data_IF_691051716725
#
_entry.id   IF_691051716725
#
_cell.length_a   1.000
_cell.length_b   1.000
_cell.length_c   1.000
_cell.angle_alpha   90.00
_cell.angle_beta   90.00
_cell.angle_gamma   90.00
#
_symmetry.space_group_name_H-M   'P 1'
#
loop_
_entity.id
_entity.type
_entity.pdbx_description
1 polymer ?
#
# COMPACT_ATOMS: atom_id res chain seq x y z
N UNK A 1 -13.90 -9.22 -9.83
CA UNK A 1 -13.88 -8.04 -9.41
C UNK A 1 -14.74 -7.68 -8.50
N UNK A 2 -14.51 -7.13 -7.40
CA UNK A 2 -15.62 -7.09 -6.13
C UNK A 2 -16.72 -5.71 -6.64
N UNK A 3 -17.70 -6.54 -6.93
CA UNK A 3 -19.09 -5.14 -7.44
C UNK A 3 -19.74 -4.51 -6.12
N UNK A 4 -18.37 -3.45 -6.02
CA UNK A 4 -18.48 -2.46 -4.47
C UNK A 4 -19.64 -1.07 -5.48
N UNK A 5 -19.72 -0.62 -5.02
CA UNK A 5 -20.05 1.41 -5.15
C UNK A 5 -18.88 1.60 -5.64
N UNK A 6 -19.13 2.51 -6.57
CA UNK A 6 -18.30 3.87 -7.23
C UNK A 6 -17.98 4.79 -5.87
N UNK A 7 -16.37 4.58 -6.32
CA UNK A 7 -15.67 5.56 -4.95
C UNK A 7 -16.18 7.28 -5.37
N UNK A 8 -16.55 7.43 -6.84
CA UNK A 8 -17.64 8.86 -6.75
C UNK A 8 -18.69 9.15 -6.27
N UNK A 9 -19.24 8.02 -5.94
CA UNK A 9 -20.86 7.76 -5.04
C UNK A 9 -20.56 7.77 -3.56
N UNK A 10 -19.64 7.73 -3.18
CA UNK A 10 -19.30 7.71 -1.42
C UNK A 10 -19.85 8.91 -0.94
N UNK A 11 -20.32 8.79 0.34
CA UNK A 11 -20.84 10.43 1.43
C UNK A 11 -20.30 10.39 2.24
N UNK A 12 -18.99 11.58 2.37
CA UNK A 12 -18.17 11.88 3.38
C UNK A 12 -19.26 12.24 4.62
N UNK A 13 -20.32 12.51 4.55
CA UNK A 13 -21.00 12.97 6.01
C UNK A 13 -21.80 11.72 6.70
N UNK A 14 -21.46 10.80 5.67
CA UNK A 14 -22.51 9.61 5.84
C UNK A 14 -21.24 9.04 6.49
N UNK A 15 -20.25 8.52 5.83
CA UNK A 15 -18.96 8.10 6.55
C UNK A 15 -18.21 8.84 7.61
N UNK A 16 -18.10 10.26 7.95
CA UNK A 16 -17.73 10.68 8.71
C UNK A 16 -18.61 10.89 10.04
N UNK A 17 -19.92 9.99 9.94
CA UNK A 17 -20.90 9.72 11.30
C UNK A 17 -20.30 8.40 11.99
N UNK A 18 -19.96 7.44 10.84
CA UNK A 18 -19.86 6.15 11.25
C UNK A 18 -18.20 5.88 11.49
N UNK A 19 -17.06 6.63 11.01
CA UNK A 19 -16.24 7.07 11.47
C UNK A 19 -15.84 7.48 12.87
N UNK A 20 -16.78 8.49 12.92
CA UNK A 20 -16.65 8.93 14.74
C UNK A 20 -16.98 7.92 15.92
N UNK A 21 -18.48 7.08 14.99
CA UNK A 21 -18.66 6.25 16.34
C UNK A 21 -17.56 4.67 16.44
N UNK A 22 -16.90 4.62 15.62
CA UNK A 22 -15.66 3.49 15.38
C UNK A 22 -15.04 4.58 16.19
N UNK A 23 -14.25 5.26 16.23
CA UNK A 23 -13.24 6.07 17.10
C UNK A 23 -13.63 6.23 18.76
N UNK A 24 -15.08 6.66 18.56
CA UNK A 24 -15.95 6.56 20.24
C UNK A 24 -15.65 5.46 20.95
N UNK A 25 -15.71 3.96 20.45
CA UNK A 25 -16.02 2.78 20.76
C UNK A 25 -14.58 2.59 20.77
N UNK A 26 -13.53 2.72 20.10
CA UNK A 26 -11.97 2.62 20.41
C UNK A 26 -11.47 3.32 21.42
N UNK A 27 -12.09 4.08 21.67
CA UNK A 27 -11.67 5.21 22.85
C UNK A 27 -12.44 4.51 24.40
N UNK A 28 -13.78 3.99 24.38
CA UNK A 28 -14.07 2.99 25.11
C UNK A 28 -13.95 2.13 25.88
N UNK A 29 -12.97 1.55 24.54
CA UNK A 29 -12.89 0.04 24.65
C UNK A 29 -10.88 0.63 25.13
N UNK A 30 -10.59 1.33 25.11
CA UNK A 30 -9.01 1.59 25.73
C UNK A 30 -8.21 1.40 24.68
N UNK A 31 -8.55 1.08 23.16
CA UNK A 31 -7.70 0.61 22.55
C UNK A 31 -6.70 2.09 21.47
N UNK A 32 -5.39 1.74 21.76
CA UNK A 32 -4.91 2.62 20.60
C UNK A 32 -4.30 2.13 19.46
N UNK A 33 -4.24 2.54 18.10
CA UNK A 33 -3.99 2.02 17.21
C UNK A 33 -3.02 2.44 16.59
N UNK A 34 -2.04 1.61 15.92
CA UNK A 34 -0.57 1.75 15.29
C UNK A 34 -0.57 2.86 14.37
N UNK A 35 -1.91 2.81 13.46
CA UNK A 35 -2.33 3.61 11.98
C UNK A 35 -3.79 3.30 12.20
N UNK A 36 -3.85 4.61 10.83
CA UNK A 36 -5.00 4.29 10.18
C UNK A 36 -5.03 3.96 8.46
N UNK A 37 -5.33 3.27 7.94
CA UNK A 37 -5.73 3.25 6.45
C UNK A 37 -6.84 3.34 6.10
N UNK A 38 -7.44 3.93 5.18
CA UNK A 38 -8.35 3.98 4.30
C UNK A 38 -8.36 3.37 3.00
N UNK A 39 -9.10 2.54 2.90
CA UNK A 39 -9.80 1.90 1.32
C UNK A 39 -8.12 0.97 0.95
N UNK A 40 -8.07 -0.17 -0.09
CA UNK A 40 -7.14 -0.66 -0.50
C UNK A 40 -7.14 -0.83 -2.42
N UNK A 41 -5.92 -0.48 -2.37
CA UNK A 41 -5.14 -0.72 -3.87
C UNK A 41 -6.56 -0.31 -5.00
N UNK A 42 -7.24 1.36 -4.36
CA UNK A 42 -7.76 1.88 -5.52
C UNK A 42 -7.33 2.58 -6.93
N UNK A 43 -5.94 2.22 -7.23
CA UNK A 43 -5.58 2.57 -8.17
C UNK A 43 -5.40 1.74 -9.41
N UNK A 44 -6.36 0.39 -9.02
CA UNK A 44 -6.72 -0.28 -10.00
C UNK A 44 -7.93 -1.10 -10.04
N UNK A 45 -8.52 -1.37 -11.34
CA UNK A 45 -9.94 -1.45 -11.68
C UNK A 45 -10.70 -2.62 -10.30
N UNK A 46 -9.52 -3.88 -10.03
CA UNK A 46 -9.88 -4.53 -9.01
C UNK A 46 -10.62 -4.12 -7.83
N UNK A 47 -10.53 -3.23 -7.27
CA UNK A 47 -10.92 -2.58 -5.86
C UNK A 47 -11.36 -1.31 -6.24
N UNK A 48 -11.58 -0.75 -7.28
CA UNK A 48 -12.16 0.98 -8.02
C UNK A 48 -13.07 0.61 -8.99
N UNK A 49 -14.29 0.60 -8.53
CA UNK A 49 -15.49 0.42 -9.50
C UNK A 49 -15.90 1.72 -10.51
N UNK A 50 -15.17 2.81 -10.31
CA UNK A 50 -14.75 3.92 -11.20
C UNK A 50 -14.14 3.50 -12.64
N UNK A 51 -13.21 2.46 -12.64
CA UNK A 51 -12.86 2.06 -13.97
C UNK A 51 -13.81 1.16 -14.50
N UNK A 52 -13.72 1.07 -15.89
CA UNK A 52 -14.46 0.74 -16.78
C UNK A 52 -14.40 -0.68 -16.79
N UNK A 53 -15.20 -1.51 -16.59
CA UNK A 53 -15.08 -3.15 -17.20
C UNK A 53 -15.81 -4.38 -18.61
N UNK A 54 -15.26 -4.78 -18.95
CA UNK A 54 -14.04 -4.66 -19.06
C UNK A 54 -13.20 -3.34 -19.83
N UNK A 55 -11.69 -3.48 -19.02
CA UNK A 55 -10.85 -2.70 -19.37
C UNK A 55 -10.29 -3.10 -20.56
N UNK A 56 -9.21 -1.70 -21.36
CA UNK A 56 -8.66 -1.88 -22.42
C UNK A 56 -6.95 -2.38 -22.43
N UNK A 57 -6.70 -2.65 -20.97
CA UNK A 57 -5.19 -2.81 -20.56
C UNK A 57 -4.03 -2.17 -20.10
N UNK A 58 -4.83 -0.99 -20.35
CA UNK A 58 -3.70 0.53 -19.99
C UNK A 58 -3.88 0.73 -18.71
N UNK A 59 -2.12 1.32 -18.49
CA UNK A 59 -1.85 2.06 -17.31
C UNK A 59 -2.06 3.32 -17.37
N UNK A 60 -3.08 3.96 -17.34
CA UNK A 60 -2.90 5.99 -17.00
C UNK A 60 -1.98 6.35 -16.40
N UNK A 61 -1.36 7.34 -16.98
CA UNK A 61 -0.53 8.61 -16.38
C UNK A 61 -1.12 9.45 -15.92
N UNK A 62 -0.38 10.58 -15.64
CA UNK A 62 -1.29 11.94 -14.73
C UNK A 62 -2.22 12.69 -15.89
N UNK A 63 -1.18 12.41 -17.07
CA UNK A 63 -2.07 13.29 -17.99
C UNK A 63 -3.29 12.53 -18.44
N UNK A 64 -3.58 11.47 -18.70
CA UNK A 64 -4.83 10.81 -18.88
C UNK A 64 -5.85 11.25 -17.55
N UNK A 65 -5.58 11.06 -16.51
CA UNK A 65 -6.72 11.65 -15.17
C UNK A 65 -7.37 12.69 -15.25
N UNK A 66 -6.80 13.82 -16.09
CA UNK A 66 -7.12 15.18 -16.35
C UNK A 66 -8.24 15.29 -17.99
N UNK A 67 -7.83 14.31 -19.20
CA UNK A 67 -7.78 14.55 -20.13
C UNK A 67 -8.44 13.01 -21.01
N UNK A 68 -8.78 11.77 -20.16
CA UNK A 68 -9.06 10.81 -20.92
C UNK A 68 -10.21 10.58 -19.99
N UNK A 69 -11.28 10.19 -20.98
CA UNK A 69 -12.70 10.08 -20.46
C UNK A 69 -12.89 9.01 -18.91
N UNK A 70 -12.05 7.82 -19.22
CA UNK A 70 -11.92 7.24 -18.02
C UNK A 70 -11.01 7.45 -17.19
N UNK A 71 -9.43 8.38 -17.33
CA UNK A 71 -9.21 8.86 -16.32
C UNK A 71 -9.74 10.32 -15.74
N UNK A 72 -10.56 10.78 -16.16
CA UNK A 72 -11.79 11.74 -15.86
C UNK A 72 -12.59 11.00 -14.81
N UNK A 73 -13.35 10.11 -14.93
CA UNK A 73 -14.12 9.29 -14.20
C UNK A 73 -13.23 8.62 -13.06
N UNK A 74 -12.01 7.75 -13.49
CA UNK A 74 -11.09 7.59 -12.07
C UNK A 74 -11.05 8.77 -10.95
N UNK A 75 -10.28 10.00 -11.55
CA UNK A 75 -9.81 11.32 -10.58
C UNK A 75 -11.18 11.66 -10.23
N UNK A 76 -12.76 11.53 -10.49
CA UNK A 76 -13.57 12.05 -9.82
C UNK A 76 -13.90 10.93 -8.66
N UNK A 77 -13.35 9.54 -8.98
CA UNK A 77 -13.85 8.93 -7.72
C UNK A 77 -12.33 9.42 -6.48
N UNK A 78 -11.32 9.46 -7.27
CA UNK A 78 -9.73 10.01 -6.29
C UNK A 78 -10.65 11.37 -5.37
N UNK A 79 -11.00 12.18 -5.99
CA UNK A 79 -11.59 13.68 -5.53
C UNK A 79 -12.55 13.32 -3.66
N UNK A 80 -13.38 12.35 -4.20
CA UNK A 80 -14.56 12.27 -3.46
C UNK A 80 -13.91 11.29 -2.14
N UNK A 81 -13.16 10.30 -2.90
CA UNK A 81 -11.73 9.68 -1.48
C UNK A 81 -11.18 10.93 -0.77
N UNK A 82 -10.71 11.72 -1.20
CA UNK A 82 -10.26 12.53 -0.56
C UNK A 82 -11.10 13.66 0.64
N UNK A 83 -11.67 13.49 0.72
CA UNK A 83 -13.04 14.05 1.25
C UNK A 83 -13.42 12.79 1.90
N UNK A 84 -13.48 11.63 1.90
CA UNK A 84 -13.65 10.77 2.94
C UNK A 84 -12.72 10.35 3.56
N UNK A 85 -11.45 10.64 3.18
CA UNK A 85 -10.28 10.80 3.87
C UNK A 85 -9.85 12.27 5.16
N UNK A 86 -10.82 13.17 4.41
CA UNK A 86 -10.85 14.24 5.85
C UNK A 86 -11.56 14.20 6.51
N UNK A 87 -13.14 12.86 6.22
CA UNK A 87 -13.98 12.78 7.26
C UNK A 87 -13.16 12.31 8.68
N UNK A 88 -12.61 10.90 7.83
CA UNK A 88 -11.89 10.14 8.89
C UNK A 88 -10.43 11.05 10.05
N UNK A 89 -9.98 11.79 9.32
CA UNK A 89 -9.01 12.61 9.63
C UNK A 89 -10.00 13.29 10.74
N UNK A 90 -10.82 14.10 10.16
CA UNK A 90 -11.78 15.05 11.30
C UNK A 90 -12.11 13.90 12.70
N UNK A 91 -13.02 12.36 12.89
CA UNK A 91 -12.75 11.76 13.16
C UNK A 91 -11.45 11.02 14.06
N UNK A 92 -10.54 10.88 13.89
CA UNK A 92 -9.51 10.52 14.18
C UNK A 92 -8.73 11.93 15.43
N UNK A 93 -8.89 12.69 14.68
CA UNK A 93 -8.26 14.11 15.44
C UNK A 93 -9.57 14.88 16.57
N UNK A 94 -10.64 14.22 16.82
CA UNK A 94 -11.66 14.05 17.85
C UNK A 94 -11.43 13.20 18.91
N UNK A 95 -10.91 11.63 18.49
CA UNK A 95 -10.57 10.66 19.63
C UNK A 95 -9.93 11.15 20.55
N UNK A 96 -9.82 10.59 21.56
CA UNK A 96 -9.48 10.83 23.31
C UNK A 96 -7.69 10.38 23.43
N UNK A 97 -7.81 9.07 22.13
CA UNK A 97 -6.62 7.72 22.54
C UNK A 97 -6.13 7.59 21.20
N UNK A 98 -6.76 8.30 20.28
CA UNK A 98 -5.62 8.20 18.80
C UNK A 98 -5.80 9.10 18.55
N UNK A 99 -5.52 10.82 18.52
CA UNK A 99 -5.45 11.96 17.99
C UNK A 99 -4.57 11.82 17.48
N UNK A 100 -3.13 11.49 18.11
CA UNK A 100 -1.92 11.10 16.94
C UNK A 100 -1.71 10.14 16.39
N UNK A 101 -2.72 9.56 16.72
CA UNK A 101 -2.61 7.81 15.39
C UNK A 101 -1.99 8.23 13.76
N UNK A 102 -1.06 8.00 13.31
CA UNK A 102 -1.15 8.37 11.81
C UNK A 102 -1.72 7.74 11.01
N UNK A 103 -2.59 8.61 10.40
CA UNK A 103 -3.33 8.48 8.62
C UNK A 103 -2.46 8.54 7.67
N UNK A 104 -3.17 7.49 7.09
CA UNK A 104 -2.37 7.12 5.87
C UNK A 104 -3.37 6.93 5.13
N UNK A 105 -3.19 7.09 3.24
CA UNK A 105 -4.07 7.47 2.19
C UNK A 105 -4.01 5.57 2.11
N UNK A 106 -4.98 4.90 1.09
CA UNK A 106 -4.98 4.12 0.37
C UNK A 106 -3.67 3.02 -0.07
N UNK A 107 -3.47 2.32 0.53
CA UNK A 107 -2.19 1.07 -0.26
C UNK A 107 -2.10 1.39 -1.99
N UNK A 108 -1.21 1.61 -2.51
CA UNK A 108 -1.05 1.62 -3.85
C UNK A 108 -0.25 0.48 -4.55
N UNK A 109 -1.08 -0.37 -5.76
CA UNK A 109 -0.28 -1.33 -5.76
C UNK A 109 0.67 -0.86 -7.06
N UNK A 110 1.99 -1.42 -6.83
CA UNK A 110 3.29 -1.76 -7.46
C UNK A 110 2.78 -1.61 -8.98
N UNK A 111 2.37 -0.49 -9.67
CA UNK A 111 1.99 -0.50 -10.96
C UNK A 111 3.03 0.94 -11.32
N UNK A 112 4.22 0.34 -11.82
CA UNK A 112 4.97 1.97 -11.93
C UNK A 112 4.99 2.60 -13.32
N UNK A 113 5.08 1.35 -14.36
CA UNK A 113 5.39 1.73 -16.29
C UNK A 113 3.68 2.11 -16.80
N UNK A 114 3.78 3.22 -16.69
CA UNK A 114 2.55 3.82 -17.82
C UNK A 114 2.48 3.39 -19.20
N UNK A 115 0.89 3.05 -19.39
CA UNK A 115 0.71 2.79 -21.06
C UNK A 115 0.49 1.49 -20.57
N UNK A 116 0.55 0.01 -22.10
CA UNK A 116 0.19 -0.97 -22.00
C UNK A 116 1.06 -1.95 -20.81
N UNK A 117 0.09 -2.59 -20.23
CA UNK A 117 0.82 -3.66 -18.75
C UNK A 117 1.45 -4.49 -19.83
N UNK A 118 2.39 -4.54 -18.95
CA UNK A 118 3.78 -5.79 -19.52
C UNK A 118 3.09 -7.14 -19.91
N UNK A 119 1.96 -7.80 -19.51
CA UNK A 119 1.01 -8.70 -19.68
C UNK A 119 -0.37 -8.30 -19.91
N UNK A 120 -0.85 -8.47 -21.02
CA UNK A 120 -2.13 -8.39 -21.36
C UNK A 120 -3.37 -8.16 -19.84
N UNK A 121 -3.85 -7.12 -19.96
CA UNK A 121 -5.15 -7.24 -18.35
C UNK A 121 -6.36 -7.07 -19.29
N UNK A 122 -7.46 -7.47 -19.06
CA UNK A 122 -8.65 -7.28 -19.31
C UNK A 122 -8.93 -6.20 -18.19
N UNK A 123 -8.11 -5.11 -17.66
CA UNK A 123 -8.85 -4.45 -16.78
C UNK A 123 -7.27 -2.80 -17.06
N UNK A 124 -7.84 -1.90 -16.60
CA UNK A 124 -6.72 -0.97 -16.60
C UNK A 124 -6.73 -0.57 -14.72
N UNK A 125 -5.33 0.49 -14.90
CA UNK A 125 -5.11 0.83 -13.64
C UNK A 125 -4.36 2.28 -13.46
N UNK A 126 -4.14 3.20 -12.67
CA UNK A 126 -3.10 4.36 -12.79
C UNK A 126 -1.82 4.13 -11.79
N UNK A 127 -1.04 4.43 -12.35
CA UNK A 127 0.12 4.46 -11.70
C UNK A 127 1.10 5.16 -10.39
N UNK A 128 1.55 4.53 -9.66
CA UNK A 128 2.16 5.21 -8.49
C UNK A 128 2.21 6.26 -8.64
N UNK A 129 2.84 6.48 -9.38
CA UNK A 129 2.93 8.18 -9.57
C UNK A 129 2.25 8.90 -10.16
N UNK A 130 1.74 8.82 -10.77
CA UNK A 130 0.25 9.36 -11.59
C UNK A 130 -1.14 9.53 -10.24
N UNK A 131 -1.13 8.94 -9.75
CA UNK A 131 -2.02 8.65 -8.36
C UNK A 131 -1.40 9.07 -7.16
N UNK A 132 -0.33 9.12 -6.61
CA UNK A 132 0.16 10.37 -5.53
C UNK A 132 0.04 11.88 -6.64
N UNK A 133 0.77 12.46 -7.25
CA UNK A 133 1.12 13.28 -8.21
C UNK A 133 -0.41 13.78 -8.06
N UNK A 134 -1.44 13.07 -8.67
CA UNK A 134 -2.71 13.74 -8.18
C UNK A 134 -3.64 14.51 -6.81
N UNK A 135 -3.06 13.26 -5.73
CA UNK A 135 -4.21 13.29 -4.57
C UNK A 135 -2.54 14.50 -4.06
N UNK A 136 -1.79 14.49 -4.51
CA UNK A 136 -0.97 15.80 -3.72
C UNK A 136 -1.38 16.79 -4.25
N UNK A 137 -1.64 17.40 -5.36
CA UNK A 137 -2.23 18.47 -6.62
C UNK A 137 -3.50 18.50 -5.97
N UNK A 138 -4.27 17.86 -4.97
CA UNK A 138 -5.13 18.07 -4.73
C UNK A 138 -5.83 17.87 -2.66
N UNK A 139 -4.40 18.36 -2.20
CA UNK A 139 -4.47 18.34 -1.03
C UNK A 139 -3.95 17.37 0.36
N UNK A 140 -3.46 16.19 -0.56
CA UNK A 140 -3.02 14.86 0.36
C UNK A 140 -2.18 15.13 1.49
N UNK A 141 -1.13 15.84 1.36
CA UNK A 141 -0.22 16.00 1.99
C UNK A 141 -0.16 16.97 3.40
N UNK A 142 -1.80 17.33 3.44
CA UNK A 142 -2.33 18.07 4.82
C UNK A 142 -3.22 17.08 5.33
N UNK A 143 -3.76 15.69 4.58
CA UNK A 143 -4.72 14.80 5.35
C UNK A 143 -3.44 14.12 6.09
N UNK A 144 -2.68 13.40 5.38
CA UNK A 144 -1.90 12.43 6.01
C UNK A 144 -0.65 12.34 6.52
N UNK A 145 -0.29 11.52 7.08
CA UNK A 145 1.11 11.44 7.94
C UNK A 145 2.42 10.72 7.21
N UNK A 146 1.76 9.72 6.07
CA UNK A 146 2.51 8.99 5.35
C UNK A 146 2.17 8.61 3.85
N UNK A 147 2.27 8.08 2.41
CA UNK A 147 1.97 7.36 1.89
C UNK A 147 2.34 5.87 1.62
N UNK A 148 1.01 5.26 1.39
CA UNK A 148 1.25 3.80 1.38
C UNK A 148 1.14 2.83 -0.23
N UNK A 149 2.46 2.16 0.22
CA UNK A 149 2.56 1.50 -0.88
C UNK A 149 2.40 -0.18 -0.64
N UNK A 150 2.03 -1.12 -1.89
CA UNK A 150 2.04 -2.16 -1.76
C UNK A 150 2.95 -2.90 -2.64
N UNK A 151 4.19 -3.82 -2.49
CA UNK A 151 5.16 -4.45 -3.34
C UNK A 151 5.27 -5.83 -2.57
N UNK A 152 4.82 -6.44 -4.17
CA UNK A 152 5.25 -8.02 -4.51
C UNK A 152 6.60 -8.47 -5.13
N UNK A 153 7.63 -8.30 -4.79
CA UNK A 153 9.03 -8.42 -5.29
C UNK A 153 9.11 -9.87 -5.94
N UNK A 154 9.81 -10.17 -7.23
CA UNK A 154 10.16 -11.03 -7.95
C UNK A 154 10.90 -12.16 -7.07
N UNK A 155 10.39 -13.41 -6.54
CA UNK A 155 10.76 -14.33 -6.35
C UNK A 155 12.26 -15.04 -6.77
N UNK A 156 13.12 -14.61 -7.97
CA UNK A 156 13.66 -14.97 -8.60
C UNK A 156 14.99 -15.50 -7.95
N UNK A 157 16.06 -16.59 -7.85
CA UNK A 157 17.55 -16.37 -7.66
C UNK A 157 17.45 -15.99 -6.35
N UNK A 158 16.72 -16.51 -5.41
CA UNK A 158 17.34 -16.64 -4.00
C UNK A 158 18.74 -16.54 -3.55
N UNK A 159 19.38 -15.56 -2.98
CA UNK A 159 20.37 -15.92 -2.81
C UNK A 159 21.21 -15.34 -3.69
N UNK A 160 20.78 -15.03 -4.63
CA UNK A 160 21.52 -14.67 -6.09
C UNK A 160 21.48 -13.03 -6.09
N UNK A 161 23.22 -12.72 -6.44
CA UNK A 161 23.52 -11.25 -6.16
C UNK A 161 22.89 -10.57 -7.65
N UNK A 162 22.79 -11.12 -8.63
CA UNK A 162 22.35 -10.29 -9.70
C UNK A 162 20.64 -10.66 -9.70
N UNK A 163 19.41 -11.06 -9.10
CA UNK A 163 18.18 -11.26 -8.94
C UNK A 163 17.97 -10.51 -7.68
N UNK A 164 19.14 -10.28 -6.64
CA UNK A 164 18.58 -9.66 -5.41
C UNK A 164 18.61 -7.41 -6.02
N UNK A 165 19.84 -7.68 -6.72
CA UNK A 165 20.08 -6.08 -7.46
C UNK A 165 19.36 -5.64 -8.39
N UNK A 166 17.97 -6.81 -8.63
CA UNK A 166 17.23 -6.37 -10.04
C UNK A 166 16.11 -6.02 -8.72
N UNK A 167 15.66 -7.35 -7.62
CA UNK A 167 14.45 -6.24 -6.70
C UNK A 167 14.69 -4.85 -6.25
N UNK A 168 15.88 -4.57 -6.20
CA UNK A 168 16.46 -3.55 -5.02
C UNK A 168 16.33 -2.45 -6.42
N UNK A 169 16.54 -2.40 -7.39
CA UNK A 169 16.11 -1.75 -8.67
C UNK A 169 15.17 -1.12 -8.39
N UNK A 170 13.90 -2.16 -8.84
CA UNK A 170 12.51 -2.02 -8.77
C UNK A 170 11.88 -1.71 -7.31
N UNK A 171 12.47 -2.04 -6.13
CA UNK A 171 11.80 -1.26 -5.43
C UNK A 171 12.57 0.42 -5.18
N UNK A 172 13.47 0.76 -5.50
CA UNK A 172 14.08 2.27 -5.73
C UNK A 172 13.17 2.81 -6.90
N UNK A 173 13.06 2.23 -7.57
CA UNK A 173 12.16 2.66 -8.83
C UNK A 173 10.49 2.87 -8.34
N UNK A 174 10.18 2.43 -7.29
CA UNK A 174 8.52 2.36 -6.92
C UNK A 174 8.29 3.28 -6.17
N UNK A 175 9.71 3.66 -5.30
CA UNK A 175 10.17 4.20 -4.03
C UNK A 175 10.40 5.59 -4.01
N UNK A 176 11.25 5.85 -4.56
CA UNK A 176 12.34 6.87 -4.89
C UNK A 176 11.54 8.53 -5.40
N UNK A 177 10.41 7.88 -6.64
CA UNK A 177 9.98 9.26 -6.99
C UNK A 177 8.81 9.53 -6.29
N UNK A 178 8.40 8.74 -4.99
CA UNK A 178 7.09 9.29 -4.78
C UNK A 178 7.26 9.34 -3.33
N UNK A 179 8.57 8.69 -2.23
CA UNK A 179 8.71 8.92 -1.04
C UNK A 179 9.52 9.83 -0.27
N UNK A 180 9.11 11.03 0.38
CA UNK A 180 10.21 11.96 0.70
C UNK A 180 10.76 11.80 2.32
N UNK A 181 12.20 12.01 2.47
CA UNK A 181 12.73 11.61 3.57
C UNK A 181 11.84 12.57 4.57
N UNK A 182 11.29 11.79 5.77
CA UNK A 182 11.03 12.81 7.38
C UNK A 182 11.39 14.22 7.29
N UNK A 183 10.51 14.76 7.51
CA UNK A 183 11.09 16.33 7.87
C UNK A 183 11.25 17.16 6.84
N UNK A 184 11.59 17.08 5.53
CA UNK A 184 11.04 17.82 4.30
C UNK A 184 9.69 18.22 4.43
N UNK A 185 9.93 19.61 4.11
CA UNK A 185 9.11 20.54 3.88
C UNK A 185 8.07 20.08 2.38
N UNK A 186 7.93 19.07 1.57
CA UNK A 186 7.46 18.73 0.73
C UNK A 186 7.55 17.38 0.35
N UNK A 187 6.31 16.84 0.52
CA UNK A 187 5.64 15.58 0.26
C UNK A 187 5.89 14.58 1.99
N UNK A 188 5.79 13.05 1.97
CA UNK A 188 5.81 12.34 3.19
C UNK A 188 6.98 11.18 3.24
N UNK A 189 7.45 10.46 3.77
CA UNK A 189 7.42 8.84 4.01
C UNK A 189 6.24 8.51 3.94
N UNK A 190 6.82 6.78 3.44
CA UNK A 190 6.29 6.03 2.99
C UNK A 190 6.11 4.87 4.09
N UNK A 191 5.12 4.26 4.51
CA UNK A 191 5.31 2.67 4.60
C UNK A 191 4.62 2.04 3.43
N UNK A 192 5.25 0.74 3.61
CA UNK A 192 4.74 -0.58 2.83
C UNK A 192 3.88 -1.23 3.88
N UNK A 193 2.91 -1.85 3.61
CA UNK A 193 1.45 -1.76 4.32
C UNK A 193 1.35 -3.41 3.64
N UNK A 194 1.77 -3.78 2.58
CA UNK A 194 2.16 -4.99 2.02
C UNK A 194 3.23 -5.19 1.23
N UNK A 195 3.86 -6.20 1.71
CA UNK A 195 4.69 -7.09 0.70
C UNK A 195 5.18 -8.52 1.44
N UNK A 196 5.03 -9.14 0.60
CA UNK A 196 5.70 -10.65 1.20
C UNK A 196 6.30 -11.32 -0.34
N UNK A 197 6.76 -12.94 -0.06
CA UNK A 197 6.96 -14.25 -0.77
C UNK A 197 6.12 -15.06 -0.65
N UNK A 198 5.59 -15.52 -2.03
CA UNK A 198 4.83 -17.03 -1.69
C UNK A 198 5.44 -18.16 -0.96
N UNK A 199 5.34 -18.84 -0.53
CA UNK A 199 5.68 -20.79 -0.46
C UNK A 199 4.78 -21.62 -0.94
N UNK A 200 4.56 -22.10 -1.88
CA UNK A 200 3.77 -23.14 -2.16
C UNK A 200 3.76 -24.43 -1.74
N UNK A 201 4.76 -24.61 -1.27
CA UNK A 201 5.09 -26.13 -0.23
C UNK A 201 3.97 -26.47 1.04
N UNK A 202 3.48 -27.21 0.89
CA UNK A 202 2.35 -27.60 1.80
C UNK A 202 2.77 -28.87 2.93
N UNK A 203 3.98 -29.15 2.91
CA UNK A 203 4.35 -30.27 3.48
C UNK A 203 4.71 -29.60 5.12
N UNK A 204 4.94 -30.56 6.34
CA UNK A 204 5.04 -29.76 7.46
C UNK A 204 6.33 -30.44 8.15
N UNK A 205 7.71 -30.30 8.54
CA UNK A 205 7.79 -28.61 8.50
C UNK A 205 7.61 -27.93 7.40
N UNK A 206 7.32 -26.95 7.05
CA UNK A 206 7.35 -25.86 5.97
C UNK A 206 9.36 -25.96 5.44
N UNK A 207 9.11 -26.16 4.10
CA UNK A 207 10.65 -25.90 3.31
C UNK A 207 10.74 -23.77 3.36
N UNK A 208 11.63 -23.66 4.28
CA UNK A 208 11.92 -22.45 4.28
C UNK A 208 12.55 -21.19 3.48
N UNK A 209 13.69 -22.05 3.30
CA UNK A 209 15.74 -22.01 3.22
C UNK A 209 15.26 -20.83 1.85
N UNK A 210 14.88 -20.95 0.81
CA UNK A 210 14.29 -19.88 -0.55
C UNK A 210 13.73 -18.93 0.01
N UNK A 211 12.66 -18.86 0.47
CA UNK A 211 11.96 -17.71 1.41
C UNK A 211 12.55 -16.39 2.07
N UNK A 212 13.25 -17.59 3.54
CA UNK A 212 13.88 -16.76 4.11
C UNK A 212 14.93 -15.93 3.35
N UNK A 213 15.91 -16.22 2.31
CA UNK A 213 16.80 -15.93 1.78
C UNK A 213 16.24 -14.42 0.84
N UNK A 214 14.91 -14.78 0.10
CA UNK A 214 14.49 -13.89 -0.40
C UNK A 214 13.50 -12.55 0.92
N UNK A 215 13.66 -12.68 1.47
CA UNK A 215 12.85 -11.73 2.73
C UNK A 215 14.21 -11.11 3.80
N UNK A 216 15.63 -11.92 3.95
CA UNK A 216 16.30 -11.23 4.44
C UNK A 216 17.01 -9.92 3.22
N UNK A 217 16.69 -10.63 2.26
CA UNK A 217 17.79 -9.25 1.03
C UNK A 217 16.50 -8.55 1.11
N UNK A 218 15.30 -8.36 1.34
CA UNK A 218 14.48 -7.03 1.34
C UNK A 218 14.08 -6.11 2.36
N UNK A 219 14.76 -6.95 3.22
CA UNK A 219 14.43 -6.61 4.87
C UNK A 219 16.00 -5.57 5.14
N UNK A 220 17.30 -6.19 3.98
CA UNK A 220 18.47 -5.36 3.76
C UNK A 220 18.14 -4.23 3.26
N UNK A 221 17.33 -4.27 1.54
CA UNK A 221 16.93 -3.08 0.43
C UNK A 221 16.12 -2.12 1.39
N UNK A 222 14.70 -2.34 1.96
CA UNK A 222 14.08 -1.87 3.09
C UNK A 222 15.04 -0.86 4.40
N UNK A 223 15.75 -1.87 4.98
CA UNK A 223 16.69 -1.03 5.73
C UNK A 223 17.61 0.48 5.55
N UNK A 224 18.11 -0.02 4.17
CA UNK A 224 18.55 1.54 3.45
C UNK A 224 17.47 2.77 3.21
N UNK A 225 16.34 2.48 2.87
CA UNK A 225 15.21 3.35 2.60
C UNK A 225 14.90 3.67 4.31
N UNK A 226 15.00 3.16 5.45
CA UNK A 226 14.73 3.25 6.39
C UNK A 226 15.79 4.71 6.99
N UNK A 227 16.98 4.03 6.53
CA UNK A 227 18.47 4.83 7.07
C UNK A 227 18.03 6.39 6.31
N UNK A 228 17.71 6.59 4.95
CA UNK A 228 17.59 7.59 4.22
C UNK A 228 16.25 8.46 4.93
N UNK A 229 15.62 7.64 5.79
CA UNK A 229 14.49 8.20 6.41
C UNK A 229 13.15 8.35 5.28
N UNK A 230 13.29 7.10 4.02
CA UNK A 230 11.98 7.57 2.82
C UNK A 230 10.95 6.23 3.79
N UNK A 231 10.94 5.07 4.31
CA UNK A 231 10.75 4.47 4.73
C UNK A 231 10.23 4.43 6.74
N UNK A 232 9.39 3.98 6.85
CA UNK A 232 9.10 4.42 8.16
C UNK A 232 8.34 3.44 9.05
N UNK A 233 7.44 2.32 8.21
CA UNK A 233 6.84 1.14 8.53
C UNK A 233 6.98 0.52 7.67
N UNK A 234 6.99 -1.02 7.69
CA UNK A 234 6.28 -2.29 7.26
C UNK A 234 5.69 -3.41 7.81
N UNK A 235 4.49 -4.01 6.83
CA UNK A 235 3.87 -4.76 7.14
C UNK A 235 4.03 -6.04 6.24
N UNK A 236 3.70 -7.12 7.20
CA UNK A 236 4.25 -8.58 5.94
C UNK A 236 3.38 -9.04 5.61
N UNK A 237 2.34 -9.22 4.32
CA UNK A 237 1.49 -10.15 3.96
C UNK A 237 2.09 -11.68 3.98
N UNK A 238 1.53 -12.42 4.61
CA UNK A 238 0.14 -12.18 5.52
C UNK A 238 0.83 -13.17 6.77
N UNK A 239 0.19 -12.80 8.11
CA UNK A 239 0.26 -13.57 9.64
C UNK A 239 -0.69 -15.09 9.17
N UNK A 240 -2.02 -15.10 9.08
CA UNK A 240 -2.78 -16.49 8.36
C UNK A 240 -3.62 -15.55 7.53
N UNK A 241 -4.46 -16.81 6.64
CA UNK A 241 -5.52 -16.85 6.18
C UNK A 241 -4.84 -16.90 4.76
N UNK A 242 -4.17 -16.32 4.10
CA UNK A 242 -3.74 -16.67 2.78
C UNK A 242 -2.68 -17.66 2.51
N UNK A 243 -2.86 -18.70 2.49
CA UNK A 243 -1.82 -19.95 2.86
C UNK A 243 -0.39 -19.97 2.20
N UNK A 244 -0.35 -19.56 0.79
CA UNK A 244 1.19 -19.47 0.32
C UNK A 244 1.71 -18.35 0.78
N UNK A 245 1.47 -17.26 1.58
CA UNK A 245 1.66 -16.21 2.12
C UNK A 245 2.20 -16.26 3.68
N UNK A 246 1.24 -17.03 4.48
CA UNK A 246 1.21 -17.09 5.73
C UNK A 246 2.71 -17.59 6.34
N UNK A 247 3.14 -16.65 6.90
CA UNK A 247 4.06 -17.17 8.12
C UNK A 247 3.93 -17.85 9.31
N UNK A 248 2.78 -17.70 9.63
CA UNK A 248 2.49 -18.80 10.71
C UNK A 248 2.02 -20.43 10.39
N UNK A 249 2.71 -20.98 10.17
CA UNK A 249 2.51 -22.17 9.57
C UNK A 249 2.95 -23.39 10.36
N UNK A 250 2.21 -24.65 10.47
CA UNK A 250 2.54 -25.65 10.83
C UNK A 250 2.55 -25.67 12.76
N UNK A 251 1.97 -24.79 13.23
CA UNK A 251 1.64 -24.63 14.29
C UNK A 251 2.63 -23.66 15.11
N UNK A 252 3.28 -23.00 14.24
CA UNK A 252 4.53 -22.02 14.47
C UNK A 252 4.90 -21.13 14.08
N UNK A 253 5.89 -19.95 13.98
CA UNK A 253 6.13 -18.98 13.36
C UNK A 253 7.24 -19.48 12.45
N UNK A 254 7.23 -19.07 10.92
CA UNK A 254 8.38 -19.76 10.22
C UNK A 254 9.30 -18.84 10.49
N UNK A 255 10.93 -19.65 9.27
CA UNK A 255 11.91 -19.04 9.54
C UNK A 255 11.56 -17.40 8.82
N UNK A 256 10.99 -17.74 7.72
CA UNK A 256 11.17 -16.25 6.74
C UNK A 256 9.89 -14.93 7.67
N UNK A 257 8.92 -15.79 8.79
CA UNK A 257 8.04 -14.79 9.74
C UNK A 257 9.00 -14.29 10.48
N UNK A 258 10.01 -15.45 10.92
CA UNK A 258 11.01 -14.19 12.17
C UNK A 258 11.83 -13.16 11.34
N UNK A 259 12.52 -13.39 10.13
CA UNK A 259 12.97 -12.68 9.37
C UNK A 259 12.29 -11.37 9.40
N UNK A 260 10.85 -11.74 8.84
CA UNK A 260 10.18 -10.15 8.14
C UNK A 260 9.79 -9.60 9.47
N UNK A 261 9.11 -9.98 10.31
CA UNK A 261 8.93 -9.16 12.29
C UNK A 261 10.60 -8.96 12.83
N UNK A 262 11.74 -9.26 12.34
CA UNK A 262 12.65 -8.92 12.59
C UNK A 262 12.98 -7.43 12.81
N UNK A 263 13.84 -6.63 13.43
CA UNK A 263 14.24 -5.33 13.91
C UNK A 263 15.39 -5.21 12.46
N UNK A 264 14.87 -4.15 11.77
CA UNK A 264 15.57 -3.46 10.20
C UNK A 264 17.08 -3.16 11.05
N UNK A 265 17.85 -4.03 10.67
CA UNK A 265 19.19 -4.10 10.49
C UNK A 265 19.75 -2.40 9.91
N UNK A 266 19.36 -1.42 10.08
CA UNK A 266 20.44 -0.09 9.92
C UNK A 266 22.15 -0.51 10.02
N UNK A 267 22.56 -1.07 9.31
CA UNK A 267 24.10 -0.90 9.00
C UNK A 267 24.89 0.12 8.51
#
# INVERSE_FOLDING_TARGET
MWAGPQLSALDPELSGQYFQQVMDKLDADGIVLAALELENEINMAGNNPDFSLPGEGKVLGLNDLYHDPEGQQVAKGYLQYLKELAALKQARDHSKLNRQTPLLPTSLVDIVQEGPWPTPKKYDGVSVGATLAFFRANGLDKLVDAYNLHTYPWADGPGNQVSATHRLRRLQGLVTPVCSPVGLPDGKPCWVTEWGFTNANKVCPSDEHSRSALVQEMMGDFGQLTQEKRLVALIYYSWIGDPPFDVYRCGRLTESGRAAIGPISTR
#
